data_IF_587574381580
#
_entry.id   IF_587574381580
#
_cell.length_a   1.000
_cell.length_b   1.000
_cell.length_c   1.000
_cell.angle_alpha   90.00
_cell.angle_beta   90.00
_cell.angle_gamma   90.00
#
_symmetry.space_group_name_H-M   'P 1'
#
loop_
_entity.id
_entity.type
_entity.pdbx_description
1 polymer ?
#
# COMPACT_ATOMS: atom_id res chain seq x y z
N UNK A 1 12.03 3.52 -1.43
CA UNK A 1 11.96 4.22 0.04
C UNK A 1 11.78 2.75 1.04
N UNK A 2 11.13 1.74 1.10
CA UNK A 2 11.13 0.71 1.38
C UNK A 2 12.61 -0.11 1.41
N UNK A 3 13.36 -0.48 0.73
CA UNK A 3 14.85 -0.54 0.70
C UNK A 3 15.53 -0.03 1.56
N UNK A 4 15.40 1.23 1.05
CA UNK A 4 16.64 2.13 2.11
C UNK A 4 16.55 2.31 3.45
N UNK A 5 14.84 2.34 4.08
CA UNK A 5 14.58 2.09 4.73
C UNK A 5 15.14 0.38 5.55
N UNK A 6 14.99 -0.50 5.20
CA UNK A 6 15.26 -2.01 5.49
C UNK A 6 16.57 -2.31 5.41
N UNK A 7 17.64 -1.31 4.85
CA UNK A 7 18.65 -0.86 4.98
C UNK A 7 19.34 0.24 6.21
N UNK A 8 18.64 0.51 6.77
CA UNK A 8 19.20 1.42 8.12
C UNK A 8 19.15 2.87 7.75
N UNK A 9 18.83 2.93 6.55
CA UNK A 9 18.55 4.69 5.51
C UNK A 9 17.92 5.48 5.67
N UNK A 10 16.75 5.07 6.59
CA UNK A 10 15.31 6.13 7.18
C UNK A 10 16.33 7.47 6.89
N UNK A 11 17.31 8.12 7.38
CA UNK A 11 17.24 9.63 7.48
C UNK A 11 17.57 10.15 6.28
N UNK A 12 19.01 8.93 5.34
CA UNK A 12 19.46 9.28 4.58
C UNK A 12 18.24 10.79 3.14
N UNK A 13 19.47 11.28 2.95
CA UNK A 13 18.82 12.62 1.82
C UNK A 13 17.81 12.14 0.89
N UNK A 14 18.11 11.18 0.51
CA UNK A 14 17.29 10.56 -1.22
C UNK A 14 16.22 9.36 -0.36
N UNK A 15 15.91 9.48 0.74
CA UNK A 15 15.04 8.20 1.55
C UNK A 15 13.62 9.68 2.00
N UNK A 16 14.31 11.11 2.34
CA UNK A 16 13.34 11.84 2.71
C UNK A 16 12.57 12.59 1.70
N UNK A 17 13.96 12.72 0.12
CA UNK A 17 13.30 13.22 -0.83
C UNK A 17 12.51 12.49 -1.64
N UNK A 18 12.46 10.93 -1.86
CA UNK A 18 11.19 10.17 -1.80
C UNK A 18 10.01 9.98 -0.78
N UNK A 19 10.35 10.45 0.31
CA UNK A 19 8.85 10.29 0.88
C UNK A 19 8.55 11.39 0.67
N UNK A 20 9.25 12.62 0.42
CA UNK A 20 8.47 13.94 -0.38
C UNK A 20 7.49 13.72 -1.27
N UNK A 21 8.23 12.86 -1.83
CA UNK A 21 7.23 12.75 -3.52
C UNK A 21 6.47 11.90 -3.78
N UNK A 22 6.38 10.80 -2.80
CA UNK A 22 5.08 9.77 -2.29
C UNK A 22 3.81 10.60 -1.34
N UNK A 23 4.33 11.53 -0.68
CA UNK A 23 3.40 12.74 -0.17
C UNK A 23 2.54 13.24 -1.01
N UNK A 24 3.32 13.97 -2.05
CA UNK A 24 3.09 15.38 -3.25
C UNK A 24 2.17 14.10 -3.99
N UNK A 25 2.33 12.96 -4.31
CA UNK A 25 1.53 12.30 -5.60
C UNK A 25 0.36 11.53 -5.04
N UNK A 26 -0.01 11.79 -3.63
CA UNK A 26 -0.61 11.51 -3.68
C UNK A 26 -2.23 12.09 -3.83
N UNK A 27 -3.55 11.22 -4.55
CA UNK A 27 -4.53 11.95 -4.96
C UNK A 27 -5.56 12.92 -3.73
N UNK A 28 -6.27 14.07 -3.96
CA UNK A 28 -6.97 15.05 -3.07
C UNK A 28 -7.52 14.40 -2.21
N UNK A 29 -8.02 13.24 -2.50
CA UNK A 29 -9.46 11.84 -2.23
C UNK A 29 -8.68 11.11 -1.42
N UNK A 30 -7.31 10.83 -1.11
CA UNK A 30 -6.78 10.01 -1.09
C UNK A 30 -6.26 8.47 -2.31
N UNK A 31 -5.45 8.20 -1.66
CA UNK A 31 -4.38 7.10 -2.48
C UNK A 31 -3.59 7.70 -3.29
N UNK A 32 -2.89 6.19 -4.20
CA UNK A 32 -1.93 6.69 -4.93
C UNK A 32 -2.29 6.30 -6.58
N UNK A 33 -1.45 6.68 -7.69
CA UNK A 33 -1.75 5.76 -8.51
C UNK A 33 -0.13 5.46 -9.16
N UNK A 34 0.20 4.84 -10.17
CA UNK A 34 1.19 4.71 -10.81
C UNK A 34 2.31 6.04 -11.15
N UNK A 35 2.38 7.01 -10.30
CA UNK A 35 3.02 8.02 -10.35
C UNK A 35 2.35 10.11 -11.07
N UNK A 36 2.14 9.91 -12.03
CA UNK A 36 1.02 11.12 -12.37
C UNK A 36 -0.34 11.34 -11.56
N UNK A 37 -0.28 12.06 -11.51
CA UNK A 37 -1.98 12.88 -10.46
C UNK A 37 -3.15 13.25 -11.89
N UNK A 38 -2.19 14.21 -12.42
CA UNK A 38 -3.16 14.06 -13.94
C UNK A 38 -2.50 14.08 -14.98
N UNK A 39 -3.33 13.95 -16.36
CA UNK A 39 -2.46 13.38 -17.68
C UNK A 39 -3.23 14.18 -18.31
N UNK A 40 -2.79 14.93 -19.44
CA UNK A 40 -3.96 15.85 -20.42
C UNK A 40 -4.60 16.32 -20.01
N UNK A 41 -5.29 17.20 -18.60
CA UNK A 41 -6.11 18.12 -17.56
C UNK A 41 -6.84 17.30 -16.87
N UNK A 42 -6.94 15.72 -17.61
CA UNK A 42 -7.73 15.04 -16.32
C UNK A 42 -6.95 13.94 -15.15
N UNK A 43 -7.69 14.28 -14.35
CA UNK A 43 -7.75 13.61 -12.75
C UNK A 43 -7.65 12.64 -12.73
N UNK A 44 -6.31 11.41 -12.88
CA UNK A 44 -6.56 10.35 -12.79
C UNK A 44 -7.05 9.29 -11.43
N UNK A 45 -7.33 8.22 -11.73
CA UNK A 45 -7.85 7.63 -10.56
C UNK A 45 -6.82 7.06 -9.49
N UNK A 46 -6.68 7.05 -8.40
CA UNK A 46 -6.22 5.72 -7.43
C UNK A 46 -6.31 4.25 -7.62
N UNK A 47 -5.17 3.70 -7.63
CA UNK A 47 -5.11 2.24 -7.33
C UNK A 47 -4.80 1.42 -6.25
N UNK A 48 -5.72 0.63 -5.72
CA UNK A 48 -5.21 -0.53 -4.53
C UNK A 48 -3.94 -0.63 -4.28
N UNK A 49 -3.24 -1.34 -5.37
CA UNK A 49 -1.63 -1.55 -4.89
C UNK A 49 -0.80 -0.28 -5.21
N UNK A 50 -0.91 0.74 -5.94
CA UNK A 50 0.71 1.30 -5.62
C UNK A 50 0.07 2.42 -4.44
N UNK A 51 -1.22 2.10 -4.00
CA UNK A 51 -1.95 2.92 -2.47
C UNK A 51 -1.30 1.98 -1.68
N UNK A 52 -1.31 0.64 -1.59
CA UNK A 52 -1.07 -0.41 -0.46
C UNK A 52 0.58 -0.49 -0.23
N UNK A 53 1.91 0.04 -1.21
CA UNK A 53 2.35 0.04 -1.27
C UNK A 53 3.43 1.79 -0.90
N UNK A 54 2.25 2.61 -1.12
CA UNK A 54 2.84 3.66 -0.84
C UNK A 54 2.82 3.80 0.95
N UNK A 55 2.06 2.99 1.25
CA UNK A 55 1.38 3.47 2.34
C UNK A 55 2.50 2.83 3.35
N UNK A 56 2.91 1.05 2.88
CA UNK A 56 4.19 0.62 3.97
C UNK A 56 5.33 1.21 3.76
N UNK A 57 5.60 2.03 2.48
CA UNK A 57 6.50 3.15 2.73
C UNK A 57 6.40 3.89 3.61
N UNK A 58 5.26 4.83 4.02
CA UNK A 58 5.29 6.49 4.91
C UNK A 58 4.58 5.34 6.09
N UNK A 59 4.84 4.35 6.26
CA UNK A 59 5.15 3.81 7.71
C UNK A 59 6.19 4.62 8.77
N UNK A 60 5.97 4.65 10.35
CA UNK A 60 6.39 6.05 10.79
C UNK A 60 6.65 7.25 10.32
N UNK A 61 5.88 7.55 9.37
CA UNK A 61 6.27 9.11 8.93
C UNK A 61 5.27 10.04 9.01
N UNK A 62 5.79 11.59 9.43
CA UNK A 62 4.59 12.01 9.91
C UNK A 62 3.74 12.39 9.17
N UNK A 63 2.32 12.42 9.58
CA UNK A 63 1.32 13.04 8.40
C UNK A 63 0.50 14.66 8.92
N UNK A 64 1.44 15.70 9.16
CA UNK A 64 1.31 17.38 9.31
C UNK A 64 -0.12 17.93 8.17
N UNK A 65 -0.17 16.69 7.16
CA UNK A 65 -1.21 17.15 6.08
C UNK A 65 -2.45 16.77 6.16
N UNK A 66 -2.64 15.64 6.92
CA UNK A 66 -3.61 14.53 7.30
C UNK A 66 -3.94 13.34 5.96
N UNK A 67 -2.36 13.65 5.01
CA UNK A 67 -2.69 13.01 3.36
C UNK A 67 -2.51 11.58 3.54
N UNK A 68 -1.85 10.94 4.95
CA UNK A 68 -1.94 9.38 4.94
C UNK A 68 -3.23 8.86 5.17
N UNK A 69 -3.46 9.63 6.39
CA UNK A 69 -4.88 9.62 7.41
C UNK A 69 -6.21 9.72 6.22
N UNK A 70 -6.20 9.97 5.01
CA UNK A 70 -7.02 9.99 3.64
C UNK A 70 -6.64 9.19 3.08
N UNK A 71 -5.66 8.78 2.63
CA UNK A 71 -4.94 7.47 1.82
C UNK A 71 -5.20 6.20 2.43
N UNK A 72 -5.40 5.81 4.01
CA UNK A 72 -5.67 4.93 4.84
C UNK A 72 -7.50 4.79 4.85
N UNK A 73 -7.90 5.67 4.71
CA UNK A 73 -9.81 5.64 4.59
C UNK A 73 -10.04 5.64 3.27
N UNK A 74 -9.39 6.15 1.89
CA UNK A 74 -9.71 5.65 0.88
C UNK A 74 -9.30 3.90 0.59
N UNK A 75 -8.54 3.51 1.37
CA UNK A 75 -7.42 2.11 0.88
C UNK A 75 -8.48 1.05 1.47
N UNK A 76 -9.05 0.98 2.70
CA UNK A 76 -10.08 0.97 3.42
C UNK A 76 -11.47 0.40 2.77
N UNK A 77 -12.10 1.31 2.32
CA UNK A 77 -13.30 1.34 1.46
C UNK A 77 -13.10 0.92 0.29
N UNK A 78 -11.59 0.62 -0.39
CA UNK A 78 -11.51 0.01 -1.90
C UNK A 78 -11.02 -0.96 -1.84
N UNK A 79 -11.37 -2.13 -0.85
CA UNK A 79 -10.91 -3.02 -0.82
C UNK A 79 -11.57 -4.22 -0.31
N UNK A 80 -11.86 -5.87 -0.65
CA UNK A 80 -12.65 -6.71 -0.44
C UNK A 80 -12.45 -7.74 -0.64
N UNK A 81 -13.52 -8.85 -0.80
CA UNK A 81 -13.20 -9.81 -1.34
C UNK A 81 -12.79 -10.56 -3.09
N UNK A 82 -13.25 -9.47 -3.62
CA UNK A 82 -13.00 -9.51 -4.98
C UNK A 82 -11.43 -8.44 -5.30
N UNK A 83 -10.67 -7.67 -4.63
CA UNK A 83 -9.70 -7.32 -4.83
C UNK A 83 -8.56 -8.27 -5.31
N UNK A 84 -7.92 -8.42 -6.03
CA UNK A 84 -7.10 -9.24 -6.87
C UNK A 84 -5.82 -9.25 -5.84
N UNK A 85 -5.40 -10.82 -5.98
CA UNK A 85 -4.19 -11.00 -4.54
C UNK A 85 -3.33 -10.00 -4.54
N UNK A 86 -2.55 -9.51 -5.65
CA UNK A 86 -1.47 -8.70 -5.71
C UNK A 86 -1.91 -7.38 -4.85
N UNK A 87 -2.43 -7.03 -5.19
CA UNK A 87 -3.81 -5.45 -4.76
C UNK A 87 -4.19 -5.81 -2.89
N UNK A 88 -4.85 -6.95 -2.71
CA UNK A 88 -4.90 -6.87 -1.69
C UNK A 88 -4.13 -7.54 -0.61
N UNK A 89 -2.78 -7.81 -1.09
CA UNK A 89 -1.59 -8.67 -0.27
C UNK A 89 -0.69 -7.19 0.10
N UNK A 90 -0.76 -5.96 -0.82
CA UNK A 90 -0.33 -4.86 -1.06
C UNK A 90 -0.80 -4.23 -0.03
N UNK A 91 -2.37 -3.87 -0.20
CA UNK A 91 -3.33 -3.31 0.83
C UNK A 91 -3.34 -3.52 2.27
N UNK A 92 -3.49 -4.63 2.20
CA UNK A 92 -3.57 -5.74 4.13
C UNK A 92 -1.96 -5.19 4.77
N UNK A 93 -0.36 -5.27 4.06
CA UNK A 93 0.63 -4.78 4.52
C UNK A 93 0.58 -3.24 4.45
N UNK A 94 0.23 -2.51 3.75
CA UNK A 94 0.20 -1.09 3.78
C UNK A 94 -0.27 -0.57 5.32
N UNK A 95 -1.67 -1.47 5.45
CA UNK A 95 -2.49 -0.64 6.61
C UNK A 95 -2.39 -1.19 7.56
N UNK A 96 -1.68 -2.83 8.02
CA UNK A 96 -0.61 -3.24 8.99
C UNK A 96 0.44 -2.10 9.87
N UNK A 97 0.93 -1.73 8.47
CA UNK A 97 2.33 -0.66 8.95
C UNK A 97 1.79 0.53 9.34
N UNK A 98 0.55 0.89 9.69
CA UNK A 98 -0.10 1.87 10.27
C UNK A 98 -0.95 1.45 11.54
N UNK A 99 -0.45 -0.06 11.78
CA UNK A 99 -1.79 -0.19 13.15
C UNK A 99 -2.88 -0.49 12.43
N UNK A 100 -3.54 -0.06 11.49
CA UNK A 100 -4.65 -0.88 10.76
C UNK A 100 -5.01 -2.41 10.56
N UNK A 101 -5.43 -3.27 11.41
CA UNK A 101 -5.78 -4.56 11.39
C UNK A 101 -7.11 -4.59 10.84
N UNK A 102 -7.40 -5.75 9.89
CA UNK A 102 -9.01 -5.69 9.44
C UNK A 102 -8.77 -7.47 9.71
N UNK A 103 -10.09 -8.00 9.96
CA UNK A 103 -10.19 -8.54 10.59
C UNK A 103 -10.22 -9.86 10.01
N UNK A 104 -11.25 -9.50 8.49
CA UNK A 104 -11.91 -10.20 7.21
C UNK A 104 -10.79 -10.53 6.21
N UNK A 105 -9.66 -9.66 6.27
CA UNK A 105 -8.75 -9.41 5.45
C UNK A 105 -7.82 -11.01 5.71
N UNK A 106 -8.09 -11.89 6.53
CA UNK A 106 -7.27 -12.92 6.59
C UNK A 106 -8.06 -13.73 6.13
N UNK A 107 -9.34 -13.76 5.59
CA UNK A 107 -10.53 -14.56 5.22
C UNK A 107 -10.67 -14.62 3.55
N UNK A 108 -10.61 -13.14 3.49
CA UNK A 108 -10.10 -12.51 1.63
C UNK A 108 -9.11 -13.19 1.25
N UNK A 109 -7.60 -12.97 2.32
CA UNK A 109 -6.75 -13.75 1.52
C UNK A 109 -6.55 -14.82 1.31
N UNK A 110 -7.06 -15.90 1.77
CA UNK A 110 -7.00 -16.88 1.98
C UNK A 110 -7.55 -17.61 0.67
N UNK A 111 -8.78 -17.22 0.58
CA UNK A 111 -10.32 -16.92 -0.42
C UNK A 111 -9.73 -17.04 -2.01
N UNK A 112 -8.65 -15.93 -1.94
CA UNK A 112 -7.74 -15.06 -3.46
C UNK A 112 -6.45 -16.08 -3.07
N UNK A 113 -6.16 -17.03 -2.66
CA UNK A 113 -5.15 -17.88 -2.70
C UNK A 113 -5.93 -19.16 -3.30
N UNK A 114 -6.99 -19.08 -2.88
CA UNK A 114 -7.74 -20.44 -3.27
C UNK A 114 -7.78 -20.60 -4.62
N UNK A 115 -8.20 -19.10 -5.38
CA UNK A 115 -8.97 -19.26 -6.58
C UNK A 115 -7.92 -18.41 -7.46
N UNK A 116 -6.34 -18.74 -7.44
CA UNK A 116 -4.89 -18.27 -8.19
C UNK A 116 -5.17 -19.51 -9.16
N UNK A 117 -5.29 -19.58 -10.46
CA UNK A 117 -5.32 -20.28 -11.56
C UNK A 117 -3.96 -21.04 -11.70
N UNK A 118 -3.00 -19.69 -11.26
CA UNK A 118 -1.69 -19.95 -12.15
C UNK A 118 -0.46 -19.82 -10.52
N UNK A 119 -0.49 -20.44 -9.47
CA UNK A 119 -0.21 -19.40 -8.16
C UNK A 119 1.47 -19.27 -9.12
N UNK A 120 2.08 -18.34 -8.92
CA UNK A 120 3.32 -17.90 -8.84
C UNK A 120 4.26 -17.83 -7.71
N UNK A 121 5.30 -18.37 -7.19
CA UNK A 121 6.22 -18.12 -6.13
C UNK A 121 6.13 -16.63 -5.18
N UNK A 122 5.97 -15.92 -6.15
CA UNK A 122 5.71 -14.24 -5.78
C UNK A 122 4.67 -14.16 -5.24
N UNK A 123 3.51 -14.27 -6.16
CA UNK A 123 2.27 -14.13 -5.28
C UNK A 123 2.00 -14.74 -4.14
N UNK A 124 2.31 -16.34 -3.92
CA UNK A 124 1.85 -16.97 -2.70
C UNK A 124 2.66 -16.49 -1.57
N UNK A 125 3.84 -15.53 -2.11
CA UNK A 125 4.94 -15.47 -0.55
C UNK A 125 4.54 -14.20 -0.34
N UNK A 126 3.91 -13.20 -1.59
CA UNK A 126 3.20 -12.10 -1.07
C UNK A 126 2.06 -12.32 -0.24
N UNK A 127 0.89 -12.97 -0.57
CA UNK A 127 -0.13 -13.15 0.40
C UNK A 127 0.12 -13.86 1.91
N UNK A 128 1.17 -14.64 1.68
CA UNK A 128 1.63 -15.12 3.01
C UNK A 128 2.50 -14.33 4.49
N UNK A 129 2.80 -13.39 3.30
CA UNK A 129 3.79 -12.01 3.80
C UNK A 129 2.39 -11.13 4.42
N UNK A 130 1.44 -10.75 3.94
CA UNK A 130 0.07 -10.06 3.97
C UNK A 130 -0.89 -10.86 4.73
N UNK A 131 -0.66 -11.94 5.50
CA UNK A 131 -1.40 -13.05 6.34
C UNK A 131 -0.54 -12.76 7.85
N UNK A 132 1.08 -12.90 7.86
CA UNK A 132 1.45 -12.78 9.26
C UNK A 132 2.22 -11.17 9.38
N UNK A 133 2.02 -10.36 8.52
CA UNK A 133 2.51 -9.18 8.58
C UNK A 133 4.16 -8.70 7.79
N UNK A 134 4.16 -7.48 8.08
CA UNK A 134 5.43 -7.24 7.65
C UNK A 134 6.30 -7.44 8.54
N UNK A 135 7.99 -8.02 8.14
CA UNK A 135 8.62 -7.71 9.29
C UNK A 135 8.86 -6.76 9.87
N UNK A 136 9.21 -6.53 11.23
CA UNK A 136 9.48 -5.25 11.70
C UNK A 136 11.13 -5.41 12.22
#
# INVERSE_FOLDING_TARGET
VLALKAAGQSTHARTREAVRLILDRQLPGGGCNYGNTVVLGQRLRPHVQPTGIALLALAGESDAGGRIAKTIAWLRRSIGPETTAASLAWAVLGLNAHGISLPQAVEWLAQVAGTLRVPSPHALALLALAAKGWPT
#
